data_IF_582682694636
#
_entry.id   IF_582682694636
#
_cell.length_a   1.000
_cell.length_b   1.000
_cell.length_c   1.000
_cell.angle_alpha   90.00
_cell.angle_beta   90.00
_cell.angle_gamma   90.00
#
_symmetry.space_group_name_H-M   'P 1'
#
loop_
_entity.id
_entity.type
_entity.pdbx_description
1 polymer ?
#
# COMPACT_ATOMS: atom_id res chain seq x y z
N UNK A 1 -1.80 -12.30 2.29
CA UNK A 1 -1.31 -11.81 3.48
C UNK A 1 -2.20 -10.34 4.06
N UNK A 2 -3.19 -9.87 3.16
CA UNK A 2 -4.33 -8.86 3.56
C UNK A 2 -4.91 -9.49 4.83
N UNK A 3 -5.70 -11.10 4.46
CA UNK A 3 -6.87 -11.59 5.11
C UNK A 3 -6.30 -12.16 6.40
N UNK A 4 -5.03 -12.44 6.25
CA UNK A 4 -4.16 -13.09 7.58
C UNK A 4 -4.01 -11.76 8.71
N UNK A 5 -3.22 -10.55 7.91
CA UNK A 5 -3.12 -9.40 8.61
C UNK A 5 -4.42 -8.95 9.53
N UNK A 6 -5.58 -8.91 8.87
CA UNK A 6 -6.22 -8.68 9.08
C UNK A 6 -7.50 -9.07 10.37
N UNK A 7 -6.88 -10.95 10.32
CA UNK A 7 -7.56 -12.23 11.26
C UNK A 7 -7.03 -11.70 12.57
N UNK A 8 -5.64 -11.73 11.84
CA UNK A 8 -4.54 -11.36 13.27
C UNK A 8 -4.63 -9.96 14.16
N UNK A 9 -5.61 -9.19 13.58
CA UNK A 9 -5.55 -7.53 13.71
C UNK A 9 -4.08 -6.56 13.40
N UNK A 10 -3.65 -7.49 12.77
CA UNK A 10 -2.02 -6.40 12.28
C UNK A 10 -2.39 -5.73 10.91
N UNK A 11 -1.79 -4.64 11.26
CA UNK A 11 -1.88 -3.41 10.40
C UNK A 11 -0.82 -3.18 9.18
N UNK A 12 -0.99 -3.93 7.94
CA UNK A 12 -0.44 -3.89 6.88
C UNK A 12 0.16 -2.61 6.71
N UNK A 13 1.39 -2.04 6.59
CA UNK A 13 1.86 -0.53 5.98
C UNK A 13 2.96 -1.38 5.11
N UNK A 14 2.21 -0.63 3.43
CA UNK A 14 3.03 -1.56 2.18
C UNK A 14 3.21 0.28 1.70
N UNK A 15 4.51 0.26 1.21
CA UNK A 15 4.94 1.95 0.38
C UNK A 15 4.67 1.86 -0.95
N UNK A 16 3.90 0.63 -1.53
CA UNK A 16 4.18 0.68 -2.92
C UNK A 16 3.27 -0.34 -3.67
N UNK A 17 2.25 -0.22 -3.95
CA UNK A 17 1.64 -1.31 -5.06
C UNK A 17 1.80 -1.24 -6.20
N UNK A 18 2.24 -2.82 -6.72
CA UNK A 18 2.86 -2.30 -8.04
C UNK A 18 1.29 -2.65 -8.84
N UNK A 19 1.69 -2.35 -10.19
CA UNK A 19 0.84 -2.38 -11.22
C UNK A 19 0.11 -1.55 -11.61
N UNK A 20 -1.02 -1.68 -12.35
CA UNK A 20 -2.01 0.10 -12.84
C UNK A 20 -2.86 0.29 -11.57
N UNK A 21 -3.14 1.73 -11.54
CA UNK A 21 -3.86 2.33 -10.36
C UNK A 21 -5.28 1.87 -10.97
N UNK A 22 -5.68 1.91 -9.54
CA UNK A 22 -7.69 1.74 -9.63
C UNK A 22 -8.14 2.88 -9.69
N UNK A 23 -8.99 3.06 -9.82
CA UNK A 23 -10.01 4.25 -10.00
C UNK A 23 -10.53 5.11 -8.76
N UNK A 24 -10.28 5.89 -7.90
CA UNK A 24 -10.07 6.28 -6.78
C UNK A 24 -12.02 6.05 -6.48
N UNK A 25 -12.97 5.91 -7.40
CA UNK A 25 -14.10 5.89 -6.91
C UNK A 25 -13.99 4.44 -6.66
N UNK A 26 -13.94 3.45 -7.00
CA UNK A 26 -13.95 2.26 -6.25
C UNK A 26 -13.79 1.93 -4.75
N UNK A 27 -12.48 2.60 -4.35
CA UNK A 27 -12.48 2.51 -3.03
C UNK A 27 -13.74 2.57 -1.82
N UNK A 28 -15.06 3.32 -2.68
CA UNK A 28 -16.44 3.87 -2.18
C UNK A 28 -17.39 2.29 -2.71
N UNK A 29 -16.56 1.50 -3.54
CA UNK A 29 -17.85 0.09 -3.51
C UNK A 29 -17.63 -0.76 -2.58
N UNK A 30 -19.34 -1.39 -2.30
CA UNK A 30 -19.17 -2.31 -1.52
C UNK A 30 -19.56 -3.26 -2.32
N UNK A 31 -18.99 -4.49 -1.99
CA UNK A 31 -19.36 -6.04 -1.83
C UNK A 31 -19.48 -6.90 -0.64
N UNK A 32 -20.15 -8.24 -1.55
CA UNK A 32 -20.32 -8.88 -0.12
C UNK A 32 -19.27 -9.38 0.35
N UNK A 33 -18.88 -10.16 1.35
CA UNK A 33 -18.17 -10.70 2.53
C UNK A 33 -16.85 -12.10 1.33
N UNK A 34 -17.46 -12.46 0.51
CA UNK A 34 -16.96 -13.20 -0.58
C UNK A 34 -16.66 -12.38 -1.79
N UNK A 35 -16.79 -11.49 -1.98
CA UNK A 35 -16.18 -10.82 -3.36
C UNK A 35 -16.53 -10.97 -4.30
N UNK A 36 -17.86 -11.69 -4.54
CA UNK A 36 -18.83 -12.38 -5.60
C UNK A 36 -19.80 -11.35 -6.33
N UNK A 37 -20.32 -10.30 -5.49
CA UNK A 37 -21.36 -9.55 -5.34
C UNK A 37 -20.98 -8.50 -5.32
N UNK A 38 -21.20 -7.31 -6.12
CA UNK A 38 -21.50 -6.06 -5.83
C UNK A 38 -22.72 -5.50 -5.25
N UNK A 39 -22.82 -4.87 -4.04
CA UNK A 39 -23.71 -4.76 -3.53
C UNK A 39 -24.44 -3.15 -3.62
N UNK A 40 -23.37 -2.25 -3.61
CA UNK A 40 -23.47 -0.59 -3.59
C UNK A 40 -22.06 -0.01 -4.88
N UNK A 41 -22.58 0.94 -5.82
CA UNK A 41 -21.58 1.54 -6.19
C UNK A 41 -21.02 3.07 -5.46
N UNK A 42 -20.16 3.42 -5.89
CA UNK A 42 -20.08 5.04 -4.96
C UNK A 42 -21.05 5.92 -4.63
N UNK A 43 -21.53 5.89 -5.59
CA UNK A 43 -22.96 6.64 -5.45
C UNK A 43 -23.96 6.44 -4.66
N UNK A 44 -23.71 4.93 -4.35
CA UNK A 44 -24.99 4.07 -2.78
C UNK A 44 -25.97 3.31 -4.03
N UNK A 45 -26.06 3.33 -5.58
CA UNK A 45 -26.67 2.91 -6.02
C UNK A 45 -26.29 1.03 -6.38
N UNK A 46 -27.71 -0.14 -6.20
CA UNK A 46 -27.63 -0.96 -6.47
C UNK A 46 -27.61 -1.44 -8.15
N UNK A 47 -26.63 -2.28 -8.34
CA UNK A 47 -26.62 -2.97 -9.37
C UNK A 47 -27.63 -3.98 -9.89
N UNK A 48 -28.87 -3.24 -11.26
CA UNK A 48 -30.18 -4.13 -11.78
C UNK A 48 -29.64 -5.83 -12.13
N UNK A 49 -28.05 -5.86 -12.32
CA UNK A 49 -27.84 -7.18 -13.30
C UNK A 49 -26.67 -7.41 -12.79
N UNK A 50 -25.77 -8.44 -12.53
CA UNK A 50 -24.47 -8.69 -11.89
C UNK A 50 -24.04 -10.10 -12.23
N UNK A 51 -22.92 -10.44 -12.71
CA UNK A 51 -22.32 -11.79 -13.15
C UNK A 51 -20.94 -12.02 -12.39
N UNK A 52 -20.36 -12.54 -12.13
CA UNK A 52 -19.46 -13.28 -11.52
C UNK A 52 -18.80 -13.99 -12.41
N UNK A 53 -17.69 -13.92 -12.67
CA UNK A 53 -16.46 -14.85 -13.54
C UNK A 53 -15.59 -15.22 -12.37
N UNK A 54 -15.56 -16.69 -11.96
CA UNK A 54 -14.78 -17.41 -10.84
C UNK A 54 -12.96 -17.19 -11.49
N UNK A 55 -12.88 -17.28 -12.47
CA UNK A 55 -11.56 -17.34 -12.99
C UNK A 55 -10.43 -16.10 -13.23
N UNK A 56 -11.46 -15.02 -13.51
CA UNK A 56 -10.25 -13.72 -13.53
C UNK A 56 -10.78 -13.03 -12.05
N UNK A 57 -12.06 -13.16 -11.68
CA UNK A 57 -12.28 -13.00 -10.13
C UNK A 57 -12.89 -11.39 -10.36
N UNK A 58 -13.79 -11.84 -11.58
CA UNK A 58 -14.23 -9.88 -11.62
C UNK A 58 -15.58 -10.54 -12.01
N UNK A 59 -16.35 -8.91 -11.28
CA UNK A 59 -17.55 -8.64 -11.38
C UNK A 59 -18.20 -7.48 -12.51
N UNK A 60 -19.22 -8.34 -13.09
CA UNK A 60 -19.75 -7.49 -14.26
C UNK A 60 -20.68 -7.32 -13.65
N UNK A 61 -20.92 -6.00 -14.00
CA UNK A 61 -22.03 -5.05 -12.99
C UNK A 61 -22.93 -4.29 -14.19
N UNK A 62 -24.03 -3.82 -14.39
CA UNK A 62 -24.96 -3.59 -15.32
C UNK A 62 -25.84 -2.48 -14.01
N UNK A 63 -25.81 -0.76 -14.31
CA UNK A 63 -26.58 -0.23 -13.89
C UNK A 63 -27.98 0.70 -14.86
N UNK A 64 -28.68 1.16 -14.12
CA UNK A 64 -29.42 1.56 -15.41
C UNK A 64 -28.90 3.14 -15.80
N UNK A 65 -29.25 3.37 -17.01
CA UNK A 65 -27.84 4.49 -17.32
C UNK A 65 -28.10 6.20 -16.58
N UNK A 66 -29.65 6.13 -16.28
CA UNK A 66 -30.09 7.59 -15.71
C UNK A 66 -28.84 7.48 -14.40
N UNK A 67 -28.40 6.22 -13.86
CA UNK A 67 -27.79 6.75 -12.41
C UNK A 67 -25.95 7.24 -12.98
N UNK A 68 -25.60 6.62 -14.00
CA UNK A 68 -24.35 6.52 -14.45
C UNK A 68 -23.76 8.19 -15.75
N UNK A 69 -24.91 8.66 -16.16
CA UNK A 69 -25.04 9.45 -16.93
C UNK A 69 -25.22 10.77 -15.89
N UNK A 70 -24.34 11.64 -16.19
CA UNK A 70 -23.71 12.94 -15.14
C UNK A 70 -23.21 12.57 -13.77
N UNK A 71 -22.99 11.16 -13.69
CA UNK A 71 -22.59 10.71 -12.25
C UNK A 71 -21.17 11.38 -12.09
N UNK A 72 -20.75 12.01 -10.98
CA UNK A 72 -19.28 12.50 -10.57
C UNK A 72 -18.24 11.56 -10.93
N UNK A 73 -18.50 10.34 -11.18
CA UNK A 73 -17.26 9.44 -10.86
C UNK A 73 -17.68 8.65 -12.38
N UNK A 74 -18.45 9.15 -13.37
CA UNK A 74 -18.82 8.69 -14.58
C UNK A 74 -16.75 8.58 -15.39
N UNK A 75 -16.47 9.68 -15.05
CA UNK A 75 -15.00 9.26 -15.89
C UNK A 75 -14.09 8.24 -15.51
N UNK A 76 -14.14 8.05 -13.86
CA UNK A 76 -13.42 6.97 -13.20
C UNK A 76 -13.95 5.44 -13.83
N UNK A 77 -15.32 5.35 -13.55
CA UNK A 77 -15.75 4.05 -13.72
C UNK A 77 -15.70 3.47 -14.88
N UNK A 78 -15.80 4.56 -16.41
CA UNK A 78 -15.96 4.42 -17.69
C UNK A 78 -17.09 3.44 -18.27
N UNK A 79 -18.44 3.10 -17.49
CA UNK A 79 -19.19 2.66 -18.10
C UNK A 79 -19.33 2.34 -19.14
N UNK A 80 -20.06 1.50 -20.10
CA UNK A 80 -20.32 1.16 -21.37
C UNK A 80 -21.90 1.14 -21.34
N UNK A 81 -22.40 2.76 -21.88
CA UNK A 81 -23.71 2.66 -21.85
C UNK A 81 -24.11 2.39 -23.28
N UNK A 82 -25.45 1.18 -23.19
CA UNK A 82 -26.33 0.58 -23.81
C UNK A 82 -27.47 0.93 -23.68
N UNK A 83 -28.07 1.96 -24.54
CA UNK A 83 -29.30 1.85 -24.42
C UNK A 83 -29.83 2.33 -22.96
N UNK A 84 -30.67 1.89 -21.91
CA UNK A 84 -31.22 1.85 -20.62
C UNK A 84 -30.31 1.52 -19.67
N UNK A 85 -28.81 1.08 -19.74
CA UNK A 85 -27.61 -0.31 -19.11
C UNK A 85 -26.37 0.61 -19.37
N UNK A 86 -25.74 0.97 -18.41
CA UNK A 86 -24.72 0.90 -18.16
C UNK A 86 -24.04 -0.04 -17.35
N UNK A 87 -22.91 -0.76 -18.35
CA UNK A 87 -22.06 -2.01 -17.85
C UNK A 87 -20.74 -1.49 -17.41
N UNK A 88 -20.15 -1.83 -16.80
CA UNK A 88 -18.87 -2.11 -16.36
C UNK A 88 -17.92 -3.34 -15.57
N UNK A 89 -16.73 -3.45 -15.24
CA UNK A 89 -16.43 -4.80 -14.79
C UNK A 89 -15.43 -3.86 -13.81
N UNK A 90 -15.24 -4.71 -12.78
CA UNK A 90 -14.63 -4.52 -11.29
C UNK A 90 -14.70 -5.68 -10.49
N UNK A 91 -13.79 -5.64 -9.49
CA UNK A 91 -13.31 -6.34 -8.36
C UNK A 91 -13.46 -5.97 -6.82
N UNK A 92 -14.10 -6.71 -6.23
CA UNK A 92 -13.47 -6.49 -4.66
C UNK A 92 -11.71 -6.56 -4.53
N UNK A 93 -10.99 -7.07 -5.31
CA UNK A 93 -9.48 -6.59 -4.87
C UNK A 93 -9.49 -5.29 -5.71
N UNK A 94 -10.10 -4.61 -7.04
CA UNK A 94 -9.77 -3.50 -7.15
C UNK A 94 -10.62 -2.54 -6.12
N UNK A 95 -11.67 -2.95 -5.88
CA UNK A 95 -11.63 -1.80 -4.96
C UNK A 95 -11.12 -1.58 -3.47
N UNK A 96 -10.22 -2.89 -2.85
CA UNK A 96 -9.39 -3.15 -1.93
C UNK A 96 -7.80 -2.50 -2.14
N UNK A 97 -7.63 -2.15 -3.29
CA UNK A 97 -6.70 -1.60 -4.18
C UNK A 97 -6.35 -0.03 -3.89
N UNK A 98 -7.30 0.39 -4.37
CA UNK A 98 -8.49 1.57 -4.65
C UNK A 98 -8.44 2.24 -2.82
N UNK A 99 -8.87 1.51 -1.78
CA UNK A 99 -8.99 1.52 -0.55
C UNK A 99 -7.13 2.08 -0.07
N UNK A 100 -6.68 0.98 -0.07
CA UNK A 100 -4.95 1.37 0.28
C UNK A 100 -4.20 2.39 -0.51
N UNK A 101 -4.74 2.85 -1.97
CA UNK A 101 -3.99 3.82 -2.14
C UNK A 101 -4.73 5.30 -1.92
N UNK A 102 -5.86 5.59 -0.92
CA UNK A 102 -6.67 5.94 -0.62
C UNK A 102 -6.04 6.81 0.53
N UNK A 103 -5.52 5.23 1.44
CA UNK A 103 -4.89 5.11 2.66
C UNK A 103 -3.99 5.38 2.48
N UNK A 104 -3.01 5.45 1.30
CA UNK A 104 -1.79 5.63 1.03
C UNK A 104 -1.45 7.15 0.84
N UNK A 105 -2.13 8.01 0.86
CA UNK A 105 -2.49 9.20 0.83
C UNK A 105 -2.81 10.05 2.28
N UNK A 106 -3.24 9.23 2.78
CA UNK A 106 -3.37 10.24 4.31
C UNK A 106 -1.93 10.52 4.95
N UNK A 107 -2.20 11.06 5.77
CA UNK A 107 -1.26 12.15 6.80
C UNK A 107 -0.74 11.07 7.87
N UNK A 108 -1.84 9.84 8.00
CA UNK A 108 -1.07 8.83 9.17
C UNK A 108 -0.12 7.56 8.68
N UNK A 109 -0.74 7.42 6.92
CA UNK A 109 0.04 6.22 6.74
C UNK A 109 1.57 7.56 5.93
N UNK A 110 1.82 8.62 5.76
CA UNK A 110 2.85 9.11 5.66
C UNK A 110 3.61 9.20 6.88
N UNK A 111 3.29 9.31 8.34
CA UNK A 111 4.23 9.29 9.56
C UNK A 111 4.53 7.76 9.37
N UNK A 112 4.20 6.87 9.01
CA UNK A 112 4.18 5.44 9.61
C UNK A 112 5.32 5.15 7.91
N UNK A 113 5.58 6.07 7.30
CA UNK A 113 6.22 5.46 5.83
C UNK A 113 7.43 6.30 6.01
N UNK A 114 7.38 7.06 6.64
CA UNK A 114 9.09 7.59 7.90
C UNK A 114 9.23 6.78 8.48
N UNK A 115 8.96 6.17 9.69
CA UNK A 115 9.24 5.51 10.20
C UNK A 115 9.90 4.40 9.32
N UNK A 116 9.15 4.08 8.59
CA UNK A 116 9.67 2.60 7.60
C UNK A 116 11.10 3.18 6.61
N UNK A 117 10.77 4.45 6.28
CA UNK A 117 12.19 5.00 5.16
C UNK A 117 13.63 5.14 6.64
N UNK A 118 13.73 5.48 8.13
CA UNK A 118 14.03 5.27 9.00
C UNK A 118 14.77 4.37 9.30
N UNK A 119 13.85 2.95 8.91
CA UNK A 119 14.56 1.36 9.01
C UNK A 119 15.61 1.44 7.90
N UNK A 120 15.06 1.36 7.19
CA UNK A 120 16.06 0.79 5.51
C UNK A 120 17.11 1.78 5.57
N UNK A 121 16.53 3.16 6.29
CA UNK A 121 18.53 3.90 5.83
C UNK A 121 19.81 3.38 6.22
N UNK A 122 19.35 2.63 7.71
CA UNK A 122 20.49 1.95 8.36
C UNK A 122 20.86 1.01 7.33
N UNK A 123 20.66 -0.13 6.75
CA UNK A 123 21.50 -1.21 6.02
C UNK A 123 21.81 -0.53 4.88
N UNK A 124 20.86 0.39 4.40
CA UNK A 124 21.53 0.96 2.98
C UNK A 124 22.66 2.00 2.87
N UNK A 125 22.75 2.63 4.32
CA UNK A 125 23.72 3.58 4.70
C UNK A 125 25.19 2.22 4.88
N UNK A 126 24.67 1.27 5.77
CA UNK A 126 26.57 0.39 6.19
C UNK A 126 26.81 -0.05 4.80
N UNK A 127 25.45 -0.51 4.03
CA UNK A 127 26.05 -1.16 2.65
C UNK A 127 26.74 0.16 2.00
N UNK A 128 26.49 1.35 1.60
CA UNK A 128 26.96 2.20 0.70
C UNK A 128 28.09 2.76 1.43
N UNK A 129 27.98 2.61 2.72
CA UNK A 129 29.36 3.75 3.56
C UNK A 129 30.61 3.05 4.08
N UNK A 130 30.12 1.64 4.19
CA UNK A 130 30.77 0.35 5.17
C UNK A 130 31.30 -0.48 4.35
N UNK A 131 30.68 -0.49 2.68
CA UNK A 131 30.95 -1.18 1.49
C UNK A 131 30.44 -3.15 2.42
N UNK A 132 29.48 -3.44 2.59
CA UNK A 132 28.84 -4.65 2.99
C UNK A 132 28.64 -5.86 1.82
N UNK A 133 28.61 -4.97 0.59
CA UNK A 133 28.40 -5.77 -0.70
C UNK A 133 29.71 -6.78 -0.70
N UNK A 134 30.68 -6.61 -0.19
CA UNK A 134 31.91 -7.06 -0.41
C UNK A 134 32.25 -7.94 0.96
N UNK A 135 31.33 -8.82 1.43
CA UNK A 135 31.78 -10.14 2.85
C UNK A 135 32.97 -10.78 2.29
N UNK A 136 33.89 -11.05 3.29
CA UNK A 136 34.93 -11.98 3.41
C UNK A 136 34.33 -13.67 3.26
N UNK A 137 35.15 -14.36 3.09
CA UNK A 137 34.75 -15.71 2.59
C UNK A 137 34.78 -16.49 4.54
N UNK A 138 33.83 -16.92 4.77
CA UNK A 138 33.45 -17.67 5.70
C UNK A 138 33.14 -17.66 6.94
N UNK A 139 32.40 -17.84 7.41
CA UNK A 139 31.45 -17.34 8.41
C UNK A 139 31.57 -17.05 9.84
N UNK A 140 32.73 -16.78 10.16
CA UNK A 140 33.39 -16.54 11.61
C UNK A 140 34.38 -15.04 11.07
N UNK A 141 34.58 -15.02 9.49
CA UNK A 141 35.42 -13.63 9.08
C UNK A 141 34.02 -12.80 8.77
N UNK A 142 33.19 -13.41 8.38
CA UNK A 142 31.55 -12.31 7.89
C UNK A 142 31.30 -11.49 9.11
N UNK A 143 30.78 -12.76 9.87
CA UNK A 143 30.44 -11.77 11.63
C UNK A 143 31.56 -11.05 12.45
N UNK A 144 32.86 -11.13 12.12
CA UNK A 144 33.62 -10.12 12.96
C UNK A 144 33.68 -9.24 11.89
N UNK A 145 33.68 -8.99 10.40
CA UNK A 145 33.56 -7.96 9.59
C UNK A 145 32.54 -7.28 9.54
N UNK A 146 31.09 -7.66 10.07
CA UNK A 146 29.95 -7.22 9.70
C UNK A 146 29.82 -6.24 11.72
N UNK A 147 30.43 -7.33 12.29
CA UNK A 147 30.29 -6.53 13.38
C UNK A 147 31.12 -5.66 13.68
N UNK A 148 32.44 -5.44 13.24
CA UNK A 148 33.35 -4.39 13.42
C UNK A 148 33.18 -2.92 12.22
N UNK A 149 32.03 -3.63 11.61
CA UNK A 149 31.29 -2.30 10.59
C UNK A 149 30.23 -1.53 10.89
N UNK A 150 29.25 -2.14 12.01
CA UNK A 150 28.32 -2.02 12.72
C UNK A 150 28.95 -1.27 14.39
N UNK A 151 29.59 -1.57 15.01
CA UNK A 151 30.75 -0.74 15.93
C UNK A 151 31.27 0.50 15.20
N UNK A 152 31.66 0.50 14.10
CA UNK A 152 32.17 1.43 13.59
C UNK A 152 30.96 2.84 13.42
N UNK A 153 29.95 2.21 13.00
CA UNK A 153 28.72 3.33 12.65
C UNK A 153 28.13 3.28 13.94
N UNK A 154 28.19 2.62 15.40
CA UNK A 154 27.65 3.29 16.49
C UNK A 154 28.38 4.05 16.86
N UNK A 155 29.82 3.87 16.65
CA UNK A 155 31.30 5.12 17.19
C UNK A 155 30.52 6.30 16.76
N UNK A 156 30.34 6.47 15.32
CA UNK A 156 30.26 7.46 14.94
C UNK A 156 28.83 8.36 14.88
N UNK A 157 28.06 7.37 15.89
CA UNK A 157 26.83 8.09 16.04
C UNK A 157 27.06 8.74 17.26
N UNK A 158 27.48 8.13 18.11
CA UNK A 158 27.79 8.51 19.69
C UNK A 158 28.49 9.42 19.51
N UNK A 159 29.49 9.91 18.94
CA UNK A 159 30.76 10.96 18.74
C UNK A 159 29.54 11.98 17.89
N UNK A 160 29.02 11.85 16.93
CA UNK A 160 28.08 13.27 16.47
C UNK A 160 27.22 14.01 17.22
N UNK A 161 26.38 12.91 18.23
CA UNK A 161 25.55 13.18 18.97
C UNK A 161 26.50 14.29 20.22
N UNK A 162 27.51 13.53 20.62
CA UNK A 162 28.18 14.36 21.64
C UNK A 162 28.52 15.53 21.21
N UNK A 163 29.25 15.66 20.20
CA UNK A 163 29.51 17.32 19.47
C UNK A 163 28.42 17.87 19.33
N UNK A 164 27.06 17.39 19.32
CA UNK A 164 26.01 18.40 19.03
C UNK A 164 25.63 18.46 17.79
N UNK A 165 26.03 17.37 16.79
CA UNK A 165 26.11 17.71 15.31
C UNK A 165 24.90 16.88 15.05
N UNK A 166 23.90 16.19 15.67
CA UNK A 166 22.92 15.49 15.40
C UNK A 166 22.28 15.79 16.77
N UNK A 167 20.86 16.30 17.22
CA UNK A 167 19.93 15.91 17.82
C UNK A 167 18.97 14.84 17.75
N UNK A 168 18.87 13.65 18.70
CA UNK A 168 18.61 12.83 18.48
C UNK A 168 16.75 12.94 19.26
N UNK A 169 16.66 13.73 19.96
CA UNK A 169 15.21 14.09 21.16
C UNK A 169 14.83 15.14 19.81
N UNK A 170 14.72 15.83 19.10
CA UNK A 170 14.41 16.43 18.06
C UNK A 170 13.30 15.02 16.89
N UNK A 171 14.13 13.57 17.00
CA UNK A 171 13.51 13.34 16.07
C UNK A 171 12.45 12.03 15.99
N UNK A 172 11.52 12.50 16.36
CA UNK A 172 10.45 11.83 16.61
C UNK A 172 10.72 10.18 15.93
N UNK A 173 11.27 9.36 15.58
CA UNK A 173 11.46 8.01 15.07
C UNK A 173 12.05 7.37 16.73
N UNK A 174 12.70 8.10 17.27
CA UNK A 174 12.91 6.96 18.38
C UNK A 174 12.20 7.93 20.17
N UNK A 175 11.88 8.28 20.31
CA UNK A 175 10.89 8.96 20.88
C UNK A 175 9.33 8.08 21.53
#
# INVERSE_FOLDING_TARGET
NFALAKEKNIKLITTALIGKEAPDALADFTFNDDGTILLRCATGHEPVRQSYTKTTRQCKVSFNCNHCVGCPYQGQCRPKIDGWNATFITSKNASNRAKSQRYMQSEEFSNYAKLRNGVETVPANIRKNYRLDKLPRGKQRGKFFFGSKIAALNFRKLFGFRKGLVNYAQNPIFG
#
